data_IF_116793072241
#
_entry.id   IF_116793072241
#
_cell.length_a   1.000
_cell.length_b   1.000
_cell.length_c   1.000
_cell.angle_alpha   90.00
_cell.angle_beta   90.00
_cell.angle_gamma   90.00
#
_symmetry.space_group_name_H-M   'P 1'
#
loop_
_entity.id
_entity.type
_entity.pdbx_description
1 polymer ?
#
# COMPACT_ATOMS: atom_id res chain seq x y z
N UNK A 1 -2.43 -12.63 -10.72
CA UNK A 1 -3.57 -11.59 -9.89
C UNK A 1 -3.08 -11.80 -8.41
N UNK A 2 -3.44 -10.47 -7.98
CA UNK A 2 -3.23 -10.59 -6.06
C UNK A 2 -4.24 -11.14 -5.88
N UNK A 3 -3.87 -11.96 -4.45
CA UNK A 3 -5.29 -12.50 -3.35
C UNK A 3 -5.91 -11.51 -2.98
N UNK A 4 -7.06 -11.48 -1.92
CA UNK A 4 -7.78 -10.99 -0.99
C UNK A 4 -6.97 -10.57 0.12
N UNK A 5 -5.64 -11.42 0.29
CA UNK A 5 -4.99 -11.27 1.58
C UNK A 5 -3.66 -10.46 1.32
N UNK A 6 -3.36 -10.70 -0.29
CA UNK A 6 -1.99 -9.99 -0.67
C UNK A 6 -2.81 -7.96 -0.65
N UNK A 7 -3.90 -8.16 -1.07
CA UNK A 7 -4.83 -6.48 -1.40
C UNK A 7 -4.42 -5.87 0.13
N UNK A 8 -5.43 -7.23 1.19
CA UNK A 8 -5.33 -6.05 2.80
C UNK A 8 -3.84 -5.64 3.03
N UNK A 9 -2.94 -6.44 2.99
CA UNK A 9 -1.55 -6.46 3.43
C UNK A 9 -1.19 -4.88 2.69
N UNK A 10 -1.24 -4.72 1.26
CA UNK A 10 -1.04 -3.52 0.75
C UNK A 10 -1.63 -2.19 1.21
N UNK A 11 -3.09 -2.82 1.68
CA UNK A 11 -3.97 -1.59 1.99
C UNK A 11 -3.35 -0.70 3.20
N UNK A 12 -2.74 -2.08 4.36
CA UNK A 12 -2.23 -1.83 5.70
C UNK A 12 -0.71 -0.70 5.67
N UNK A 13 -0.24 -1.32 4.36
CA UNK A 13 1.13 -0.21 4.46
C UNK A 13 0.85 0.50 3.67
N UNK A 14 -0.24 0.77 2.77
CA UNK A 14 0.00 2.27 2.19
C UNK A 14 -0.69 2.98 3.66
N UNK A 15 -1.51 2.35 4.12
CA UNK A 15 -2.00 3.53 5.82
C UNK A 15 -0.58 3.65 6.82
N UNK A 16 -0.27 2.46 6.88
CA UNK A 16 1.01 3.03 8.20
C UNK A 16 2.14 3.64 7.42
N UNK A 17 2.15 3.58 6.14
CA UNK A 17 3.38 4.52 5.78
C UNK A 17 2.97 6.00 5.47
N UNK A 18 1.84 6.33 5.33
CA UNK A 18 0.86 7.91 5.65
C UNK A 18 0.88 8.08 7.14
N UNK A 19 0.28 6.73 7.76
CA UNK A 19 0.92 7.56 9.50
C UNK A 19 2.02 7.82 10.24
N UNK A 20 3.15 6.68 9.74
CA UNK A 20 4.36 7.09 9.83
C UNK A 20 4.89 8.43 9.56
N UNK A 21 4.25 8.80 8.02
CA UNK A 21 5.04 10.06 7.88
C UNK A 21 4.47 11.40 8.55
N UNK A 22 2.86 10.79 8.91
CA UNK A 22 2.38 11.97 9.79
C UNK A 22 2.97 11.84 11.57
N UNK A 23 3.67 11.28 11.51
CA UNK A 23 4.36 10.93 12.60
C UNK A 23 2.97 10.63 13.99
N UNK A 24 2.21 9.85 13.50
CA UNK A 24 1.28 9.33 14.22
C UNK A 24 1.07 7.95 14.31
N UNK A 25 1.42 6.93 15.19
CA UNK A 25 0.92 5.51 15.44
C UNK A 25 0.98 4.60 14.85
N UNK A 26 0.82 3.56 14.06
CA UNK A 26 0.03 3.01 13.23
C UNK A 26 -0.93 1.62 14.30
N UNK A 27 -1.51 1.52 14.29
CA UNK A 27 -2.22 0.62 14.90
C UNK A 27 -2.78 -0.94 14.68
N UNK A 28 -2.18 -0.98 13.43
CA UNK A 28 -2.11 -2.08 13.00
C UNK A 28 -0.84 -2.66 12.09
N UNK A 29 0.31 -2.16 12.40
CA UNK A 29 1.48 -2.53 11.30
C UNK A 29 1.82 -3.64 10.70
N UNK A 30 2.30 -3.23 9.25
CA UNK A 30 2.43 -5.06 8.44
C UNK A 30 3.57 -4.71 9.14
N UNK A 31 3.87 -6.42 9.23
CA UNK A 31 4.91 -7.05 9.65
C UNK A 31 6.08 -7.41 8.28
N UNK A 32 7.19 -7.39 8.62
CA UNK A 32 8.17 -7.81 7.29
C UNK A 32 8.05 -9.13 6.51
N UNK A 33 7.42 -10.02 7.83
CA UNK A 33 7.26 -11.61 6.57
C UNK A 33 6.17 -11.50 5.64
N UNK A 34 5.10 -10.35 5.95
CA UNK A 34 4.20 -10.21 5.25
C UNK A 34 4.63 -9.44 3.86
N UNK A 35 5.64 -8.92 3.82
CA UNK A 35 6.01 -8.63 2.73
C UNK A 35 7.54 -9.19 2.02
N UNK A 36 7.34 -10.06 2.04
CA UNK A 36 8.20 -11.21 1.62
C UNK A 36 7.49 -11.94 0.82
N UNK A 37 6.29 -11.97 0.25
CA UNK A 37 5.57 -12.80 -0.56
C UNK A 37 6.19 -12.09 -1.82
N UNK A 38 6.65 -13.14 -1.93
CA UNK A 38 7.04 -12.96 -4.44
C UNK A 38 6.14 -12.38 -4.74
N UNK A 39 4.86 -12.20 -4.96
CA UNK A 39 3.84 -11.29 -5.54
C UNK A 39 3.97 -9.65 -5.37
N UNK A 40 4.28 -9.90 -4.28
CA UNK A 40 4.50 -8.19 -3.94
C UNK A 40 5.99 -7.44 -4.58
N UNK A 41 7.29 -8.86 -4.53
CA UNK A 41 7.77 -8.21 -5.01
C UNK A 41 8.07 -8.10 -6.27
N UNK A 42 6.93 -8.29 -7.70
CA UNK A 42 6.79 -8.04 -8.59
C UNK A 42 6.85 -6.44 -9.33
N UNK A 43 7.44 -6.64 -10.01
CA UNK A 43 7.55 -4.78 -10.66
C UNK A 43 5.98 -4.92 -11.06
N UNK A 44 4.92 -3.94 -10.82
CA UNK A 44 3.93 -3.11 -11.38
C UNK A 44 4.07 -2.12 -11.01
N UNK A 45 2.80 -1.44 -11.83
CA UNK A 45 1.94 0.41 -11.72
C UNK A 45 1.25 0.28 -10.11
N UNK A 46 1.37 1.24 -9.53
CA UNK A 46 0.45 1.43 -8.43
C UNK A 46 0.28 2.48 -8.23
N UNK A 47 -0.87 2.63 -7.87
CA UNK A 47 -1.78 3.83 -7.06
C UNK A 47 -2.50 3.78 -5.97
N UNK A 48 -2.33 4.79 -5.07
CA UNK A 48 -3.12 4.48 -4.12
C UNK A 48 -4.05 6.03 -3.79
N UNK A 49 -5.44 5.98 -3.36
CA UNK A 49 -6.00 6.51 -3.52
C UNK A 49 -6.80 6.99 -1.93
N UNK A 50 -6.53 7.60 -1.88
CA UNK A 50 -7.39 8.61 -0.58
C UNK A 50 -9.10 9.48 -0.29
N UNK A 51 -9.44 8.72 0.20
CA UNK A 51 -11.00 9.22 0.25
C UNK A 51 -11.37 9.62 1.66
N UNK A 52 -12.08 10.86 1.42
CA UNK A 52 -12.41 11.92 3.04
C UNK A 52 -13.89 11.63 2.67
N UNK A 53 -14.91 11.04 3.48
CA UNK A 53 -16.23 10.61 3.18
C UNK A 53 -17.29 11.06 2.01
N UNK A 54 -16.45 9.69 1.22
CA UNK A 54 -16.76 8.99 -0.37
C UNK A 54 -16.21 10.07 -0.95
N UNK A 55 -15.90 11.43 -0.74
CA UNK A 55 -15.17 12.22 -1.97
C UNK A 55 -13.62 11.50 -2.05
N UNK A 56 -12.99 12.39 -3.21
CA UNK A 56 -11.42 12.38 -3.82
C UNK A 56 -10.77 13.23 -2.67
N UNK A 57 -9.37 12.82 -1.79
CA UNK A 57 -9.17 13.79 -1.61
C UNK A 57 -7.71 13.70 -1.96
N UNK A 58 -6.91 12.54 -2.79
CA UNK A 58 -5.85 12.59 -3.22
C UNK A 58 -5.71 10.67 -4.10
N UNK A 59 -5.45 11.16 -5.43
CA UNK A 59 -4.49 10.12 -5.86
C UNK A 59 -2.66 9.96 -6.25
N UNK A 60 -2.23 9.19 -6.32
CA UNK A 60 -1.08 9.18 -6.80
C UNK A 60 -0.29 7.79 -7.18
N UNK A 61 0.40 7.40 -8.08
CA UNK A 61 1.16 6.61 -8.69
C UNK A 61 1.56 6.82 -9.98
N UNK A 62 2.42 5.46 -9.80
CA UNK A 62 2.96 5.01 -11.23
C UNK A 62 2.32 4.22 -12.40
N UNK A 63 1.89 4.71 -13.69
CA UNK A 63 1.40 4.13 -14.89
C UNK A 63 2.47 2.49 -14.69
N UNK A 64 3.78 2.57 -14.68
CA UNK A 64 4.57 1.87 -15.30
C UNK A 64 5.48 1.36 -13.96
N UNK A 65 5.59 0.06 -13.79
CA UNK A 65 6.14 -0.88 -12.84
C UNK A 65 7.76 -0.34 -12.83
N UNK A 66 8.38 0.85 -12.56
CA UNK A 66 9.91 0.33 -12.63
C UNK A 66 10.17 0.34 -11.34
N UNK A 67 9.43 -0.20 -9.77
CA UNK A 67 9.97 -0.18 -8.91
C UNK A 67 8.79 -1.60 -8.43
N UNK A 68 9.17 -2.31 -7.50
CA UNK A 68 8.27 -3.58 -7.02
C UNK A 68 6.98 -3.22 -6.13
N UNK A 69 5.74 -3.53 -6.15
CA UNK A 69 5.19 -3.16 -5.21
C UNK A 69 5.17 -2.52 -3.53
N UNK A 70 6.25 -3.45 -3.46
CA UNK A 70 6.79 -2.93 -2.04
C UNK A 70 8.11 -2.65 -1.77
#
# INVERSE_FOLDING_TARGET
>A
MLSEQQGRILIRLARQTIEKHLKVDSADPVRPEELADPALQARRGVFVTLKKRGQLRGCIGSLTGTETIV
#
